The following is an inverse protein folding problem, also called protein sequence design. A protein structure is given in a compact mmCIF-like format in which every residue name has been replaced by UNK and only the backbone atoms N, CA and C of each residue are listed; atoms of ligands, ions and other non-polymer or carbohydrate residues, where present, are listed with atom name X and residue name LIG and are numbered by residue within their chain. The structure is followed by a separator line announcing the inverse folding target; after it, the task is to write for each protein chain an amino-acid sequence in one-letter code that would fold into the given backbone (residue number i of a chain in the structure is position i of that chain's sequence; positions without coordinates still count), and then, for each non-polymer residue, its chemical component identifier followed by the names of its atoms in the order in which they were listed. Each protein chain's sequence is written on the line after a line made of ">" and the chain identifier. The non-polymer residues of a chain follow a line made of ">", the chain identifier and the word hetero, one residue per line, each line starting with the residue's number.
data_IF_028679575319
#
_entry.id   IF_028679575319
#
_cell.length_a   1.000
_cell.length_b   1.000
_cell.length_c   1.000
_cell.angle_alpha   90.00
_cell.angle_beta   90.00
_cell.angle_gamma   90.00
#
_symmetry.space_group_name_H-M   'P 1'
#
loop_
_entity.id
_entity.type
_entity.pdbx_description
1 polymer ?
#
# COMPACT_ATOMS: atom_id res chain seq x y z
N UNK A 1 31.28 -38.37 -42.01
CA UNK A 1 32.68 -38.54 -41.78
C UNK A 1 33.47 -38.21 -40.44
N UNK A 2 33.66 -39.06 -39.22
CA UNK A 2 34.13 -39.76 -38.25
C UNK A 2 34.01 -38.83 -37.45
N UNK A 3 33.74 -39.18 -36.46
CA UNK A 3 34.36 -40.10 -34.98
C UNK A 3 35.15 -39.43 -34.75
N UNK A 4 35.20 -39.71 -33.10
CA UNK A 4 35.51 -40.74 -32.29
C UNK A 4 35.60 -39.81 -30.77
N UNK A 5 35.19 -40.47 -29.85
CA UNK A 5 34.91 -41.19 -29.18
C UNK A 5 35.60 -41.07 -27.77
N UNK A 6 35.40 -41.08 -26.29
CA UNK A 6 35.86 -42.48 -25.55
C UNK A 6 36.98 -41.11 -24.72
N UNK A 7 36.44 -41.38 -23.05
CA UNK A 7 36.41 -42.44 -22.42
C UNK A 7 36.79 -42.01 -20.55
N UNK A 8 36.63 -42.77 -19.88
CA UNK A 8 36.38 -42.29 -18.49
C UNK A 8 37.52 -42.54 -17.73
N UNK A 9 37.40 -42.22 -16.62
CA UNK A 9 38.53 -42.81 -15.13
C UNK A 9 38.17 -42.01 -14.14
N UNK A 10 37.97 -41.68 -13.36
CA UNK A 10 37.84 -42.77 -11.97
C UNK A 10 37.52 -43.16 -10.85
N UNK A 11 36.31 -43.06 -9.61
CA UNK A 11 36.59 -43.06 -8.84
C UNK A 11 37.70 -43.55 -7.74
N UNK A 12 37.74 -42.90 -6.37
CA UNK A 12 38.16 -43.66 -5.52
C UNK A 12 37.88 -43.35 -4.09
N UNK A 13 37.46 -44.33 -3.40
CA UNK A 13 37.06 -44.93 -2.06
C UNK A 13 37.58 -44.49 -1.34
N UNK A 14 37.34 -45.00 -0.22
CA UNK A 14 37.80 -45.52 0.99
C UNK A 14 38.38 -44.45 2.36
N UNK A 15 37.30 -44.50 3.49
CA UNK A 15 36.83 -45.20 4.63
C UNK A 15 38.16 -45.40 5.46
N UNK A 16 37.61 -45.15 7.09
CA UNK A 16 37.73 -45.44 8.26
C UNK A 16 38.90 -44.70 9.12
N UNK A 17 38.19 -44.39 10.09
CA UNK A 17 38.16 -44.57 11.36
C UNK A 17 39.31 -44.47 12.19
N UNK A 18 39.41 -44.42 13.25
CA UNK A 18 39.80 -44.49 14.69
C UNK A 18 39.64 -43.75 15.43
N UNK A 19 38.83 -44.22 16.65
CA UNK A 19 38.55 -43.62 17.90
C UNK A 19 40.05 -43.79 19.18
N UNK A 20 39.96 -43.03 19.53
CA UNK A 20 41.34 -42.76 20.60
C UNK A 20 40.61 -42.53 21.93
N UNK A 21 40.07 -43.32 22.90
CA UNK A 21 39.96 -43.29 24.05
C UNK A 21 41.16 -42.41 24.99
N UNK A 22 40.71 -41.48 25.64
CA UNK A 22 41.90 -41.26 26.37
C UNK A 22 41.53 -40.78 28.00
N UNK A 23 41.76 -42.07 29.05
CA UNK A 23 41.32 -42.09 30.78
C UNK A 23 41.08 -40.91 31.57
N UNK A 24 40.25 -40.83 32.05
CA UNK A 24 40.46 -39.77 33.21
C UNK A 24 40.93 -40.23 34.37
N UNK A 25 41.86 -39.25 34.82
CA UNK A 25 42.89 -39.49 35.95
C UNK A 25 42.05 -38.37 37.15
N UNK A 26 41.35 -38.73 38.42
CA UNK A 26 40.81 -37.85 38.94
C UNK A 26 41.69 -37.30 39.63
N UNK A 27 41.76 -36.09 39.75
CA UNK A 27 42.62 -35.22 41.18
C UNK A 27 41.39 -34.95 42.05
N UNK A 28 41.83 -34.89 43.32
CA UNK A 28 40.83 -34.86 44.29
C UNK A 28 41.45 -33.66 44.67
N UNK A 29 41.13 -32.34 44.87
CA UNK A 29 41.93 -31.22 45.47
C UNK A 29 40.23 -30.41 46.47
N UNK A 30 41.14 -30.15 47.86
CA UNK A 30 40.40 -29.84 48.51
C UNK A 30 39.46 -28.23 48.44
N UNK A 31 38.67 -28.16 48.94
CA UNK A 31 37.59 -27.12 48.40
C UNK A 31 37.73 -26.34 49.74
N UNK A 32 38.14 -25.12 50.13
CA UNK A 32 38.16 -24.86 51.47
C UNK A 32 36.48 -24.23 51.58
N UNK A 33 35.67 -24.14 53.03
CA UNK A 33 34.61 -23.21 53.08
C UNK A 33 34.84 -22.09 53.05
N UNK A 34 33.61 -21.73 52.10
CA UNK A 34 33.06 -20.60 51.71
C UNK A 34 32.54 -20.08 52.83
N UNK A 35 33.07 -18.85 52.97
CA UNK A 35 31.99 -17.76 54.20
C UNK A 35 30.92 -17.55 53.28
N UNK A 36 29.16 -17.72 54.08
CA UNK A 36 28.40 -16.59 53.21
C UNK A 36 28.27 -15.23 53.52
N UNK A 37 28.24 -14.58 52.53
CA UNK A 37 27.98 -13.33 52.41
C UNK A 37 26.67 -13.23 51.93
N UNK A 38 26.26 -12.21 52.71
CA UNK A 38 24.34 -12.23 52.87
C UNK A 38 24.30 -11.42 51.58
N UNK A 39 23.04 -11.83 51.00
CA UNK A 39 22.98 -12.10 49.64
C UNK A 39 22.13 -10.39 49.71
N UNK A 40 22.30 -9.65 49.66
CA UNK A 40 22.47 -8.05 49.08
C UNK A 40 21.03 -8.24 47.77
N UNK A 41 19.79 -8.16 48.34
CA UNK A 41 18.57 -8.57 47.12
C UNK A 41 18.35 -6.98 46.74
N UNK A 42 19.36 -6.63 45.61
CA UNK A 42 19.67 -5.13 44.72
C UNK A 42 18.45 -5.88 43.87
N UNK A 43 16.93 -5.15 43.91
CA UNK A 43 15.85 -5.69 42.77
C UNK A 43 17.11 -4.16 42.05
N UNK A 44 17.46 -4.73 41.12
CA UNK A 44 17.46 -3.78 39.77
C UNK A 44 16.11 -3.94 39.27
N UNK A 45 15.64 -2.21 39.18
CA UNK A 45 14.34 -2.23 38.30
C UNK A 45 14.41 -2.86 36.60
N UNK A 46 13.56 -3.65 37.03
CA UNK A 46 13.04 -4.11 35.59
C UNK A 46 13.45 -2.39 34.65
N UNK A 47 13.59 -3.11 33.60
CA UNK A 47 13.73 -2.15 32.41
C UNK A 47 11.86 -2.02 31.94
N UNK A 48 11.73 -0.75 33.14
CA UNK A 48 10.56 -0.12 32.02
C UNK A 48 10.41 -0.37 30.37
N UNK A 49 9.65 -0.72 29.76
CA UNK A 49 9.87 -0.78 27.92
C UNK A 49 9.56 0.50 28.14
N UNK A 50 10.06 1.75 27.67
CA UNK A 50 9.52 2.62 27.01
C UNK A 50 8.36 2.50 25.96
N UNK A 51 7.20 2.54 26.12
CA UNK A 51 6.45 2.29 25.28
C UNK A 51 6.79 3.15 23.87
N UNK A 52 7.14 2.09 22.67
CA UNK A 52 7.35 3.11 21.24
C UNK A 52 6.42 3.81 21.29
N UNK A 53 6.53 5.33 20.80
CA UNK A 53 5.99 6.43 20.84
C UNK A 53 4.58 5.85 19.04
N UNK A 54 3.96 6.30 20.02
CA UNK A 54 3.16 5.47 18.12
C UNK A 54 2.84 6.92 17.18
N UNK A 55 2.70 6.18 16.47
CA UNK A 55 2.95 7.12 14.87
C UNK A 55 2.02 6.83 14.53
N UNK A 56 0.69 8.11 13.96
CA UNK A 56 -0.03 7.96 13.16
C UNK A 56 -0.21 7.48 12.20
N UNK A 57 1.07 7.14 11.29
CA UNK A 57 1.29 6.26 9.99
C UNK A 57 1.14 5.13 10.42
N UNK A 58 1.43 4.45 11.72
CA UNK A 58 1.44 2.78 11.82
C UNK A 58 0.37 2.14 11.55
N UNK A 59 0.04 1.08 10.79
CA UNK A 59 -0.65 0.41 10.00
C UNK A 59 -2.57 -0.25 11.57
N UNK A 60 -1.43 -0.66 12.57
CA UNK A 60 -1.93 -0.94 13.57
C UNK A 60 -2.88 0.25 14.43
N UNK A 61 -2.07 1.25 14.55
CA UNK A 61 -2.98 2.74 15.03
C UNK A 61 -4.18 3.17 14.16
N UNK A 62 -3.82 3.06 12.64
CA UNK A 62 -5.38 2.97 11.74
C UNK A 62 -6.35 2.23 12.11
N UNK A 63 -5.67 1.16 12.41
CA UNK A 63 -6.54 -0.37 12.18
C UNK A 63 -8.13 0.40 13.79
N UNK A 64 -6.75 1.01 14.71
CA UNK A 64 -7.39 0.97 15.90
C UNK A 64 -8.65 2.55 15.96
N UNK A 65 -8.45 3.29 14.14
CA UNK A 65 -9.18 4.59 14.44
C UNK A 65 -10.62 4.38 14.10
N UNK A 66 -11.60 5.06 14.35
CA UNK A 66 -12.45 4.99 13.39
C UNK A 66 -12.74 6.37 12.22
N UNK A 67 -13.23 5.65 11.28
CA UNK A 67 -13.55 6.45 10.09
C UNK A 67 -15.18 6.22 10.12
N UNK A 68 -15.93 7.39 10.77
CA UNK A 68 -16.85 7.44 10.68
C UNK A 68 -17.82 8.14 9.56
N UNK A 69 -17.09 8.99 8.53
CA UNK A 69 -17.55 9.55 7.31
C UNK A 69 -18.36 10.49 7.92
N UNK A 70 -19.69 10.69 6.65
CA UNK A 70 -20.79 11.36 6.82
C UNK A 70 -22.29 10.77 6.02
N UNK A 71 -23.43 11.39 5.79
CA UNK A 71 -24.15 11.14 4.23
C UNK A 71 -23.44 11.88 3.32
N UNK A 72 -23.62 11.71 2.20
CA UNK A 72 -22.99 12.43 0.94
C UNK A 72 -23.86 13.30 0.66
N UNK A 73 -23.50 15.03 0.58
CA UNK A 73 -24.22 16.19 0.72
C UNK A 73 -23.54 16.66 -1.24
N UNK A 74 -25.13 16.74 -1.86
CA UNK A 74 -25.13 17.18 -3.34
C UNK A 74 -24.73 18.63 -3.56
N UNK A 75 -23.56 18.79 -3.79
CA UNK A 75 -23.10 20.36 -4.07
C UNK A 75 -23.28 20.96 -5.41
N UNK A 76 -23.25 20.12 -6.73
CA UNK A 76 -23.45 20.37 -7.82
C UNK A 76 -23.67 19.00 -8.78
N UNK A 77 -24.97 19.67 -9.70
CA UNK A 77 -25.02 18.74 -10.98
C UNK A 77 -24.56 19.44 -11.74
N UNK A 78 -23.50 18.24 -12.69
CA UNK A 78 -23.20 18.40 -14.07
C UNK A 78 -23.45 17.71 -15.17
N UNK A 79 -23.41 18.08 -16.30
CA UNK A 79 -23.38 17.39 -17.45
C UNK A 79 -23.50 16.02 -16.98
N UNK A 80 -24.27 15.07 -17.90
CA UNK A 80 -24.67 13.61 -17.38
C UNK A 80 -23.62 12.94 -18.81
N UNK A 81 -22.92 11.77 -18.24
CA UNK A 81 -22.38 10.82 -19.49
C UNK A 81 -23.31 10.12 -20.27
N UNK A 82 -22.61 9.43 -21.16
CA UNK A 82 -23.25 8.27 -21.71
C UNK A 82 -24.74 8.00 -21.26
N UNK A 83 -24.70 7.35 -20.13
CA UNK A 83 -25.23 6.32 -19.60
C UNK A 83 -25.63 6.25 -17.90
N UNK A 84 -24.66 7.63 -17.18
CA UNK A 84 -24.59 7.55 -16.02
C UNK A 84 -24.45 9.17 -15.91
N UNK A 85 -25.11 9.91 -14.20
CA UNK A 85 -25.13 11.33 -14.23
C UNK A 85 -23.89 11.63 -13.40
N UNK A 86 -23.81 13.02 -13.00
CA UNK A 86 -22.36 13.26 -12.42
C UNK A 86 -22.84 14.24 -11.38
N UNK A 87 -21.92 14.19 -10.86
CA UNK A 87 -22.02 15.24 -9.61
C UNK A 87 -20.76 15.61 -8.94
N UNK A 88 -21.05 16.94 -8.56
CA UNK A 88 -19.75 17.29 -7.13
C UNK A 88 -20.67 16.90 -5.93
N UNK A 89 -19.81 16.18 -5.06
CA UNK A 89 -20.39 15.62 -3.45
C UNK A 89 -19.41 16.49 -2.86
N UNK A 90 -20.03 16.62 -1.38
CA UNK A 90 -18.98 16.29 -0.01
C UNK A 90 -19.38 15.63 0.72
N UNK A 91 -18.50 14.87 1.74
CA UNK A 91 -18.82 14.17 3.16
C UNK A 91 -17.59 14.59 3.80
N UNK A 92 -17.61 14.48 5.42
CA UNK A 92 -16.79 15.25 6.48
C UNK A 92 -15.81 13.97 6.31
N UNK A 93 -14.66 14.50 6.90
CA UNK A 93 -13.49 13.64 6.98
C UNK A 93 -12.47 14.74 8.31
N UNK A 94 -12.59 14.25 9.42
CA UNK A 94 -11.30 15.09 10.28
C UNK A 94 -12.06 16.39 10.73
N UNK A 95 -13.67 16.43 10.60
CA UNK A 95 -13.94 18.18 11.02
C UNK A 95 -13.73 18.68 9.32
N UNK A 96 -12.53 18.37 8.35
CA UNK A 96 -13.17 18.96 7.21
C UNK A 96 -14.04 18.81 6.21
N UNK A 97 -14.70 18.96 5.20
CA UNK A 97 -15.49 19.43 4.36
C UNK A 97 -14.48 18.86 3.01
N UNK A 98 -14.30 17.75 2.58
CA UNK A 98 -14.25 17.25 1.26
C UNK A 98 -14.77 16.55 0.66
N UNK A 99 -14.45 17.77 -0.92
CA UNK A 99 -15.44 17.55 -2.10
C UNK A 99 -14.90 16.00 -2.69
N UNK A 100 -15.69 15.45 -3.73
CA UNK A 100 -15.60 14.34 -4.63
C UNK A 100 -16.31 14.77 -5.89
N UNK A 101 -15.93 13.85 -6.84
CA UNK A 101 -16.59 13.53 -8.40
C UNK A 101 -17.23 12.05 -7.85
N UNK A 102 -18.82 12.02 -8.18
CA UNK A 102 -19.53 11.01 -7.91
C UNK A 102 -20.55 10.88 -9.29
N UNK A 103 -20.07 9.87 -9.52
CA UNK A 103 -21.23 9.30 -11.05
C UNK A 103 -21.81 8.10 -10.24
N UNK A 104 -23.18 8.32 -10.85
CA UNK A 104 -24.56 7.79 -11.05
C UNK A 104 -25.23 6.46 -12.23
N UNK A 105 -24.78 5.39 -12.04
CA UNK A 105 -25.30 4.75 -13.44
C UNK A 105 -26.81 5.30 -13.25
N UNK A 106 -27.37 5.27 -14.62
CA UNK A 106 -28.90 5.57 -14.93
C UNK A 106 -29.25 3.82 -15.70
N UNK A 107 -30.71 3.91 -15.34
CA UNK A 107 -31.48 2.62 -15.96
C UNK A 107 -32.06 2.01 -14.23
N UNK A 108 -32.41 0.94 -14.36
CA UNK A 108 -32.83 0.03 -13.43
C UNK A 108 -31.53 -0.10 -12.23
N UNK A 109 -31.89 0.40 -10.73
CA UNK A 109 -31.18 0.27 -10.07
C UNK A 109 -31.47 -1.65 -9.27
N UNK A 110 -30.24 -1.80 -9.00
CA UNK A 110 -30.31 -3.55 -8.84
C UNK A 110 -30.82 -3.39 -7.12
N UNK A 111 -31.21 -4.73 -6.53
CA UNK A 111 -31.71 -4.72 -5.72
C UNK A 111 -31.28 -4.14 -4.51
N UNK A 112 -29.88 -4.11 -4.22
CA UNK A 112 -28.63 -3.95 -3.33
C UNK A 112 -28.09 -2.81 -3.16
N UNK A 113 -28.52 -2.21 -4.57
CA UNK A 113 -27.59 -1.12 -4.89
C UNK A 113 -26.72 -1.11 -6.19
N UNK A 114 -26.13 0.10 -6.11
CA UNK A 114 -25.08 -0.36 -7.29
C UNK A 114 -23.33 -0.90 -7.11
N UNK A 115 -22.81 -1.26 -7.39
CA UNK A 115 -21.30 -1.42 -7.15
C UNK A 115 -20.59 -0.33 -7.40
N UNK A 116 -19.99 -0.01 -6.60
CA UNK A 116 -19.37 1.16 -6.12
C UNK A 116 -17.77 0.91 -6.77
N UNK A 117 -17.29 1.83 -6.98
CA UNK A 117 -14.80 1.88 -7.47
C UNK A 117 -14.61 3.60 -6.31
N UNK A 118 -14.08 2.82 -5.60
CA UNK A 118 -13.33 4.20 -4.64
C UNK A 118 -12.27 4.97 -5.72
N UNK A 119 -12.27 5.81 -5.95
CA UNK A 119 -11.07 6.50 -6.80
C UNK A 119 -10.23 7.11 -6.74
N UNK A 120 -8.52 6.79 -6.33
CA UNK A 120 -7.76 7.28 -5.85
C UNK A 120 -6.88 7.89 -6.88
N UNK A 121 -6.93 9.45 -6.80
CA UNK A 121 -5.95 10.27 -7.99
C UNK A 121 -4.21 10.06 -7.87
N UNK A 122 -3.35 10.13 -8.90
CA UNK A 122 -2.06 10.33 -8.74
C UNK A 122 -1.79 11.88 -7.99
N UNK A 123 -0.20 11.87 -7.71
CA UNK A 123 -0.33 13.86 -6.75
C UNK A 123 -0.84 14.65 -8.17
N UNK A 124 -0.99 15.44 -8.05
CA UNK A 124 -1.51 16.76 -8.97
C UNK A 124 -1.59 17.92 -7.60
N UNK A 125 -0.73 18.97 -7.83
CA UNK A 125 -0.20 20.02 -7.01
C UNK A 125 -1.54 20.22 -6.75
N UNK A 126 -1.38 20.63 -5.39
CA UNK A 126 -2.94 20.62 -4.51
C UNK A 126 -3.89 22.40 -5.38
N UNK A 127 -3.11 23.59 -5.90
CA UNK A 127 -3.81 24.52 -6.15
C UNK A 127 -4.22 24.44 -7.71
N UNK A 128 -3.16 23.22 -8.12
CA UNK A 128 -3.98 23.06 -9.83
C UNK A 128 -5.23 22.15 -10.33
N UNK A 129 -5.27 21.23 -8.93
CA UNK A 129 -6.62 20.31 -8.84
C UNK A 129 -7.99 20.70 -9.00
N UNK A 130 -8.66 20.44 -9.82
CA UNK A 130 -10.01 20.56 -9.93
C UNK A 130 -10.68 19.16 -9.95
N UNK A 131 -11.77 19.32 -9.08
CA UNK A 131 -12.43 18.19 -9.29
C UNK A 131 -13.30 17.71 -10.10
N UNK A 132 -13.37 18.44 -11.10
CA UNK A 132 -14.19 17.73 -12.72
C UNK A 132 -13.42 17.84 -13.55
N UNK A 133 -11.89 18.05 -13.32
CA UNK A 133 -10.93 17.48 -14.48
C UNK A 133 -9.85 16.30 -13.91
N UNK A 134 -8.82 15.97 -15.11
CA UNK A 134 -7.74 14.83 -15.06
C UNK A 134 -9.05 13.86 -14.45
N UNK A 135 -8.29 12.18 -15.13
CA UNK A 135 -8.84 11.25 -15.12
C UNK A 135 -10.00 10.95 -15.76
N UNK A 136 -10.34 11.54 -16.36
CA UNK A 136 -11.98 11.76 -17.24
C UNK A 136 -12.46 10.82 -17.67
N UNK A 137 -11.50 9.84 -18.30
CA UNK A 137 -11.65 8.34 -19.16
C UNK A 137 -11.60 6.91 -18.56
N UNK A 138 -10.69 7.69 -17.40
CA UNK A 138 -10.67 6.68 -16.12
C UNK A 138 -12.08 5.88 -15.39
N UNK A 139 -12.93 7.61 -15.26
CA UNK A 139 -14.04 7.53 -14.16
C UNK A 139 -14.96 7.13 -15.45
N UNK A 140 -15.42 7.60 -16.92
CA UNK A 140 -16.13 7.44 -17.60
C UNK A 140 -15.73 6.18 -17.79
N UNK A 141 -14.88 5.20 -18.02
CA UNK A 141 -14.72 3.96 -18.11
C UNK A 141 -15.68 3.11 -17.34
N UNK A 142 -15.57 3.17 -16.05
CA UNK A 142 -16.05 2.45 -14.62
C UNK A 142 -17.92 2.65 -15.08
N UNK A 143 -18.02 3.77 -14.87
CA UNK A 143 -19.24 4.29 -14.75
C UNK A 143 -20.06 3.88 -16.33
N UNK A 144 -19.73 3.85 -16.88
CA UNK A 144 -20.61 3.23 -18.03
C UNK A 144 -20.83 1.78 -18.23
N UNK A 145 -19.82 1.25 -17.01
CA UNK A 145 -19.93 -0.36 -16.76
C UNK A 145 -21.03 -0.84 -15.41
N UNK A 146 -21.55 0.52 -15.15
CA UNK A 146 -22.47 0.34 -14.05
C UNK A 146 -21.83 0.59 -12.64
N UNK A 147 -20.70 0.90 -12.43
CA UNK A 147 -20.25 0.90 -11.28
C UNK A 147 -20.51 2.75 -11.05
N UNK A 148 -20.84 3.02 -9.47
CA UNK A 148 -20.65 4.10 -8.73
C UNK A 148 -19.66 4.64 -8.91
N UNK A 149 -19.15 5.60 -9.56
CA UNK A 149 -17.56 6.30 -8.82
C UNK A 149 -17.05 7.05 -7.88
N UNK A 150 -16.50 7.16 -7.11
CA UNK A 150 -16.24 8.20 -5.89
C UNK A 150 -14.99 8.27 -6.10
N UNK A 151 -15.02 9.80 -6.87
CA UNK A 151 -13.24 10.04 -6.26
C UNK A 151 -13.00 11.35 -5.62
N UNK A 152 -12.64 10.98 -4.64
CA UNK A 152 -12.24 12.06 -3.59
C UNK A 152 -11.39 13.08 -3.90
N UNK A 153 -10.93 14.22 -3.67
CA UNK A 153 -10.46 15.43 -4.37
C UNK A 153 -9.51 15.55 -2.93
N UNK A 154 -9.27 14.65 -2.06
CA UNK A 154 -8.43 14.58 -0.44
C UNK A 154 -8.40 16.36 0.06
N UNK A 155 -8.29 16.26 1.29
CA UNK A 155 -7.83 17.63 1.90
C UNK A 155 -7.09 18.85 1.08
N UNK A 156 -7.01 19.63 1.06
CA UNK A 156 -6.53 20.69 0.77
C UNK A 156 -6.41 20.90 -0.82
N UNK A 157 -7.04 19.82 -1.64
CA UNK A 157 -7.20 20.04 -3.30
C UNK A 157 -8.43 20.61 -3.22
N UNK A 158 -8.28 21.52 -4.67
CA UNK A 158 -9.46 21.84 -5.27
C UNK A 158 -10.13 22.76 -4.11
N UNK A 159 -11.76 22.44 -3.91
CA UNK A 159 -12.70 23.26 -2.89
C UNK A 159 -12.41 22.84 -1.27
N UNK A 160 -11.60 21.44 -1.40
CA UNK A 160 -11.36 20.66 -0.10
C UNK A 160 -10.76 21.35 0.78
N UNK A 161 -11.35 21.31 1.90
CA UNK A 161 -10.55 21.70 3.50
C UNK A 161 -9.85 20.93 3.90
N UNK A 162 -8.84 22.30 5.14
CA UNK A 162 -7.59 21.02 5.46
C UNK A 162 -6.58 21.37 4.50
N UNK A 163 -5.70 20.61 5.17
CA UNK A 163 -3.88 21.07 4.64
C UNK A 163 -3.66 19.57 3.46
N UNK A 164 -3.11 20.32 2.62
CA UNK A 164 -2.34 18.90 1.73
C UNK A 164 -0.95 18.33 1.72
N UNK A 165 -0.84 17.44 3.13
CA UNK A 165 -0.01 17.20 3.50
C UNK A 165 1.05 15.96 2.89
N UNK A 166 0.45 15.77 1.53
CA UNK A 166 0.91 14.71 0.97
C UNK A 166 0.19 13.19 1.17
N UNK A 167 0.81 12.08 0.21
CA UNK A 167 0.21 10.77 0.73
C UNK A 167 0.98 9.85 1.53
N UNK A 168 2.11 10.17 1.78
CA UNK A 168 3.48 9.32 2.49
C UNK A 168 3.84 9.79 3.55
N UNK A 169 3.87 10.93 3.63
CA UNK A 169 4.17 11.39 5.65
C UNK A 169 3.42 11.90 6.44
N UNK A 170 1.97 11.44 5.89
CA UNK A 170 1.07 11.72 7.01
C UNK A 170 -0.08 10.43 6.42
N UNK A 171 -0.78 10.17 7.38
CA UNK A 171 -2.10 9.15 7.03
C UNK A 171 -3.01 10.04 6.47
N UNK A 172 -3.34 11.24 6.26
CA UNK A 172 -4.13 12.18 6.16
C UNK A 172 -5.18 11.81 5.02
N UNK A 173 -4.33 11.55 4.03
CA UNK A 173 -5.23 11.45 2.48
C UNK A 173 -6.18 9.85 2.62
N UNK A 174 -5.50 8.73 3.18
CA UNK A 174 -5.87 7.79 3.15
C UNK A 174 -7.02 7.51 4.19
N UNK A 175 -6.70 8.81 5.19
CA UNK A 175 -7.87 9.14 6.53
C UNK A 175 -9.38 9.47 5.43
N UNK A 176 -8.87 10.54 4.82
CA UNK A 176 -10.21 11.31 3.65
C UNK A 176 -10.71 9.83 3.20
N UNK A 177 -9.78 8.70 2.33
CA UNK A 177 -10.76 7.59 1.27
C UNK A 177 -10.94 7.06 2.10
N UNK A 178 -10.53 6.24 3.50
CA UNK A 178 -11.33 5.65 4.62
C UNK A 178 -12.94 6.39 5.00
N UNK A 179 -12.94 7.77 5.13
CA UNK A 179 -13.67 8.37 5.23
C UNK A 179 -15.19 8.51 4.59
N UNK A 180 -14.61 8.55 2.81
CA UNK A 180 -15.19 8.58 1.81
C UNK A 180 -15.97 7.25 1.71
N UNK A 181 -15.57 5.72 2.03
CA UNK A 181 -15.84 4.46 2.16
C UNK A 181 -16.68 4.25 3.00
N UNK A 182 -16.81 4.82 4.10
CA UNK A 182 -17.66 5.15 5.19
C UNK A 182 -19.09 5.65 4.73
N UNK A 183 -18.78 7.31 3.39
CA UNK A 183 -19.96 7.62 3.34
C UNK A 183 -20.76 7.06 2.39
N UNK A 184 -20.05 6.47 1.38
CA UNK A 184 -20.44 5.81 0.05
C UNK A 184 -21.47 4.55 1.04
N UNK A 185 -21.06 3.83 1.89
CA UNK A 185 -21.72 2.98 2.20
C UNK A 185 -23.24 3.08 2.75
N UNK A 186 -23.18 4.71 2.72
CA UNK A 186 -24.30 4.71 3.31
C UNK A 186 -25.15 5.82 2.01
N UNK A 187 -24.30 5.74 1.45
CA UNK A 187 -25.14 6.79 0.16
C UNK A 187 -26.33 5.34 -0.80
N UNK A 188 -27.36 5.99 -0.53
CA UNK A 188 -29.16 4.86 -0.52
C UNK A 188 -29.17 4.08 -1.96
N UNK A 189 -28.28 5.20 -2.70
CA UNK A 189 -27.94 4.26 -4.36
C UNK A 189 -26.30 3.28 -4.24
N UNK A 190 -25.97 3.12 -3.28
CA UNK A 190 -25.12 2.07 -3.58
C UNK A 190 -24.95 1.07 -2.50
N UNK A 191 -24.52 -0.13 -3.03
CA UNK A 191 -24.46 -1.82 -2.27
C UNK A 191 -22.91 -1.22 -1.50
N UNK A 192 -23.28 -1.05 0.04
CA UNK A 192 -22.44 -1.05 0.99
C UNK A 192 -21.45 -2.50 0.94
N UNK A 193 -21.49 -3.64 0.22
CA UNK A 193 -20.99 -4.81 0.49
C UNK A 193 -20.40 -4.96 -0.73
N UNK A 194 -20.45 -4.37 -2.22
CA UNK A 194 -19.73 -4.01 -3.21
C UNK A 194 -19.02 -2.98 -3.54
N UNK A 195 -17.55 -2.83 -3.06
CA UNK A 195 -17.01 -1.74 -2.89
C UNK A 195 -15.34 -2.35 -3.65
N UNK A 196 -15.37 -2.06 -4.83
CA UNK A 196 -13.51 -1.94 -5.03
C UNK A 196 -13.08 -0.48 -4.99
N UNK A 197 -11.70 -0.89 -4.95
CA UNK A 197 -10.78 0.48 -5.50
C UNK A 197 -9.55 0.62 -6.36
N UNK A 198 -10.24 1.76 -6.87
CA UNK A 198 -8.82 1.91 -8.26
C UNK A 198 -7.58 2.99 -7.70
N UNK A 199 -6.62 2.70 -7.60
CA UNK A 199 -5.69 3.79 -7.63
C UNK A 199 -4.44 4.27 -8.28
N UNK A 200 -4.13 5.14 -8.77
CA UNK A 200 -2.96 5.34 -9.77
C UNK A 200 -1.51 5.59 -9.08
N UNK A 201 -0.67 5.45 -9.65
CA UNK A 201 0.48 5.96 -8.74
C UNK A 201 0.44 6.30 -7.29
N UNK A 202 0.60 7.87 -6.81
CA UNK A 202 0.29 7.85 -5.15
C UNK A 202 -1.25 7.29 -4.84
N UNK A 203 -1.79 7.12 -5.61
CA UNK A 203 -3.33 6.61 -5.58
C UNK A 203 -3.03 5.27 -4.88
N UNK A 204 -2.16 4.39 -6.11
CA UNK A 204 -2.00 2.95 -5.74
C UNK A 204 -1.50 3.08 -3.89
N UNK A 205 -0.36 3.52 -3.31
CA UNK A 205 0.27 3.87 -2.32
C UNK A 205 -1.25 3.95 -1.15
N UNK A 206 -2.21 4.45 -1.75
CA UNK A 206 -3.30 5.02 -0.54
C UNK A 206 -4.13 3.89 -0.93
N UNK A 207 -4.38 3.09 -1.95
CA UNK A 207 -5.18 2.09 -1.99
C UNK A 207 -4.63 0.68 -1.15
N UNK A 208 -3.30 0.36 -1.73
CA UNK A 208 -2.84 -0.61 -0.77
C UNK A 208 -3.18 -0.26 0.97
N UNK A 209 -2.34 0.84 1.22
CA UNK A 209 -2.58 1.03 2.91
C UNK A 209 -4.41 1.22 2.79
N UNK A 210 -5.31 0.86 2.21
CA UNK A 210 -6.49 1.31 2.74
C UNK A 210 -6.66 0.29 2.87
N UNK A 211 -6.36 -0.89 2.30
CA UNK A 211 -6.75 -2.42 1.92
C UNK A 211 -6.30 -3.31 3.11
N UNK A 212 -5.18 -2.89 3.53
CA UNK A 212 -4.27 -3.79 4.84
C UNK A 212 -5.35 -3.14 6.13
N UNK A 213 -5.95 -1.80 6.41
CA UNK A 213 -6.72 -1.11 7.44
C UNK A 213 -7.78 -1.56 7.79
N UNK A 214 -8.97 -1.78 6.51
CA UNK A 214 -10.16 -2.28 6.51
C UNK A 214 -10.68 -3.04 5.61
N UNK A 215 -11.88 -3.87 6.19
CA UNK A 215 -12.05 -5.05 5.66
C UNK A 215 -13.16 -4.90 4.67
N UNK A 216 -13.90 -3.61 4.42
CA UNK A 216 -14.36 -2.86 3.03
C UNK A 216 -14.43 -2.96 2.15
N UNK A 217 -13.10 -2.93 1.62
CA UNK A 217 -12.94 -2.88 0.34
C UNK A 217 -12.59 -4.71 -0.33
N UNK A 218 -13.48 -4.88 -0.87
CA UNK A 218 -13.43 -6.13 -1.92
C UNK A 218 -12.22 -6.87 -3.23
N UNK A 219 -11.54 -5.40 -3.40
CA UNK A 219 -11.12 -6.26 -4.25
C UNK A 219 -9.82 -4.41 -4.69
N UNK A 220 -8.62 -4.24 -4.89
CA UNK A 220 -8.18 -3.09 -5.40
C UNK A 220 -7.15 -3.68 -6.86
N UNK A 221 -7.79 -2.61 -7.56
CA UNK A 221 -6.78 -2.26 -8.79
C UNK A 221 -5.53 -1.03 -8.57
N UNK A 222 -4.50 -1.39 -9.26
CA UNK A 222 -3.64 -0.21 -8.95
C UNK A 222 -2.74 -0.07 -9.86
N UNK A 223 -2.85 1.37 -10.69
CA UNK A 223 -2.38 1.40 -11.78
C UNK A 223 -0.62 2.20 -11.48
N UNK A 224 0.38 1.57 -12.12
CA UNK A 224 1.80 2.25 -11.86
C UNK A 224 1.96 3.10 -10.18
N UNK A 225 1.69 1.83 -9.57
CA UNK A 225 1.69 2.53 -7.86
C UNK A 225 2.70 2.77 -7.02
N UNK A 226 3.37 3.81 -6.39
CA UNK A 226 4.22 3.91 -5.32
C UNK A 226 3.78 3.12 -4.14
N UNK A 227 4.13 1.94 -4.18
CA UNK A 227 3.74 0.69 -3.66
C UNK A 227 5.01 -0.11 -2.91
N UNK A 228 5.86 0.24 -3.28
CA UNK A 228 7.30 -0.19 -2.33
C UNK A 228 6.99 -0.01 -0.26
N UNK A 229 7.40 -0.59 0.45
CA UNK A 229 7.59 -0.71 1.68
C UNK A 229 8.48 0.92 1.84
N UNK A 230 8.25 1.80 2.79
CA UNK A 230 8.74 2.91 3.56
C UNK A 230 10.69 2.64 3.25
N UNK A 231 11.17 1.87 3.34
CA UNK A 231 12.23 1.14 3.38
C UNK A 231 12.75 1.48 1.61
N UNK A 232 12.04 0.71 0.54
CA UNK A 232 12.44 0.67 -0.55
C UNK A 232 12.07 2.00 -0.82
N UNK A 233 10.62 2.53 -1.04
CA UNK A 233 10.83 4.19 -1.28
C UNK A 233 11.98 5.31 -1.06
N UNK A 234 12.69 5.17 -0.18
CA UNK A 234 13.90 5.57 0.33
C UNK A 234 14.99 5.45 -0.44
N UNK A 235 15.48 4.17 -0.89
CA UNK A 235 16.51 3.55 -1.78
C UNK A 235 16.55 3.30 -3.07
N UNK A 236 15.20 3.27 -3.60
CA UNK A 236 14.68 2.64 -5.14
C UNK A 236 14.12 3.62 -5.60
N UNK A 237 13.80 4.96 -5.13
CA UNK A 237 12.85 5.78 -5.94
C UNK A 237 13.58 6.78 -6.85
N UNK A 238 15.24 6.35 -7.54
CA UNK A 238 15.74 6.86 -8.49
C UNK A 238 15.94 5.71 -9.15
N UNK A 239 15.92 5.83 -10.89
CA UNK A 239 16.20 5.43 -12.17
C UNK A 239 17.85 5.74 -12.21
N UNK A 240 18.30 4.32 -12.34
CA UNK A 240 19.62 3.76 -12.70
C UNK A 240 20.68 3.17 -11.33
N UNK A 241 19.49 2.03 -11.19
CA UNK A 241 20.14 1.12 -10.94
C UNK A 241 21.69 0.88 -9.79
N UNK A 242 21.57 2.48 -9.14
CA UNK A 242 22.78 2.32 -7.90
C UNK A 242 21.82 2.65 -6.82
N UNK A 243 21.86 1.70 -5.50
CA UNK A 243 21.39 2.01 -4.56
C UNK A 243 21.89 3.10 -3.62
N UNK A 244 21.64 4.34 -4.13
CA UNK A 244 22.19 5.33 -3.14
C UNK A 244 21.05 5.88 -2.21
N UNK A 245 20.90 5.43 -1.00
CA UNK A 245 20.32 5.72 0.11
C UNK A 245 20.39 7.33 0.10
N UNK A 246 19.98 8.69 -0.45
CA UNK A 246 20.34 9.92 -0.48
C UNK A 246 19.60 10.33 1.00
N UNK A 247 20.86 10.77 1.49
CA UNK A 247 20.65 11.72 2.37
C UNK A 247 19.27 12.81 2.71
N UNK A 248 18.14 12.49 2.79
CA UNK A 248 16.86 13.41 2.71
C UNK A 248 17.64 15.12 3.11
N UNK A 249 17.17 15.61 1.94
CA UNK A 249 16.72 17.29 1.58
C UNK A 249 16.40 17.96 3.06
N UNK A 250 16.50 18.39 3.67
CA UNK A 250 15.22 19.00 4.94
C UNK A 250 14.66 20.03 4.64
N UNK A 251 15.46 20.94 3.17
CA UNK A 251 14.61 21.79 2.73
C UNK A 251 13.42 21.63 1.99
N UNK A 252 13.64 20.59 1.33
CA UNK A 252 12.55 20.10 0.26
C UNK A 252 11.27 19.72 0.94
N UNK A 253 10.10 19.75 0.45
CA UNK A 253 9.11 19.28 1.05
C UNK A 253 8.81 17.69 1.21
N UNK A 254 9.72 17.17 0.08
CA UNK A 254 9.66 15.70 0.13
C UNK A 254 10.86 14.66 0.90
N UNK A 255 11.33 15.77 1.05
CA UNK A 255 12.81 15.33 1.81
C UNK A 255 12.43 15.40 3.33
N UNK A 256 11.96 16.32 3.55
CA UNK A 256 11.51 16.76 5.11
C UNK A 256 10.32 16.07 5.98
N UNK A 257 9.09 15.52 5.51
CA UNK A 257 8.91 14.20 6.06
C UNK A 257 9.79 12.85 6.78
N UNK A 258 10.38 13.24 5.66
CA UNK A 258 11.62 11.44 5.66
C UNK A 258 12.90 12.03 7.00
N UNK A 259 13.50 13.06 7.03
CA UNK A 259 14.30 12.76 7.87
C UNK A 259 13.43 13.38 9.25
N UNK A 260 12.47 14.12 9.66
CA UNK A 260 11.56 13.98 10.43
C UNK A 260 11.45 12.55 10.77
N UNK A 261 11.47 11.94 10.32
CA UNK A 261 10.72 9.80 10.73
C UNK A 261 12.21 9.84 11.03
N UNK A 262 13.17 9.55 10.23
CA UNK A 262 14.16 9.03 10.76
C UNK A 262 15.28 9.90 11.88
N UNK A 263 15.04 11.23 11.75
CA UNK A 263 15.79 12.01 13.35
C UNK A 263 14.54 11.28 14.49
N UNK A 264 13.37 11.02 14.15
CA UNK A 264 12.77 10.67 15.55
C UNK A 264 12.44 9.39 15.77
N UNK A 265 12.67 8.25 14.73
CA UNK A 265 12.51 6.78 14.76
C UNK A 265 13.43 6.38 14.89
N UNK A 266 14.92 6.96 14.13
CA UNK A 266 16.05 6.25 13.36
C UNK A 266 16.23 5.79 11.73
N UNK A 267 17.43 5.33 11.48
CA UNK A 267 17.28 4.86 9.84
C UNK A 267 16.35 3.40 9.66
N UNK A 268 16.19 2.79 8.68
CA UNK A 268 15.54 1.89 8.52
C UNK A 268 16.57 0.79 9.03
N UNK A 269 17.63 0.87 8.96
CA UNK A 269 18.89 0.17 9.45
C UNK A 269 18.86 0.50 11.36
N UNK A 270 18.40 0.98 11.68
CA UNK A 270 18.79 1.01 13.18
C UNK A 270 17.55 0.47 13.79
N UNK A 271 16.27 0.74 13.12
CA UNK A 271 14.73 0.63 13.42
C UNK A 271 13.68 -0.18 12.41
N UNK A 272 14.11 -1.17 12.41
CA UNK A 272 13.29 -1.67 11.28
C UNK A 272 11.65 -2.18 11.43
N UNK A 273 11.98 -2.06 12.94
CA UNK A 273 10.14 -2.44 13.24
C UNK A 273 9.73 -1.30 13.01
N UNK A 274 9.93 -0.06 13.36
CA UNK A 274 9.33 0.83 13.15
C UNK A 274 9.03 1.13 11.73
N UNK A 275 9.84 0.78 10.49
CA UNK A 275 9.34 1.35 9.39
C UNK A 275 8.61 0.00 9.09
N UNK A 276 8.27 -0.49 9.50
CA UNK A 276 7.80 -2.37 9.11
C UNK A 276 6.02 -1.31 9.62
N UNK A 277 6.04 -1.11 10.64
CA UNK A 277 4.93 -0.59 11.22
C UNK A 277 4.36 0.24 10.35
N UNK A 278 4.79 0.86 9.64
CA UNK A 278 4.24 2.01 8.87
C UNK A 278 3.88 1.98 7.41
N UNK A 279 4.78 0.28 7.05
CA UNK A 279 4.65 -0.04 5.25
C UNK A 279 3.38 -0.98 5.29
N UNK A 280 2.59 -1.10 4.66
CA UNK A 280 1.36 -1.68 4.21
C UNK A 280 2.05 -3.32 3.62
N UNK A 281 3.15 -3.13 3.34
CA UNK A 281 4.03 -4.42 2.68
C UNK A 281 4.46 -5.52 3.65
N UNK A 282 4.17 -5.01 5.14
CA UNK A 282 4.57 -5.66 6.80
C UNK A 282 2.99 -6.59 6.80
N UNK A 283 2.07 -5.62 5.55
CA UNK A 283 0.96 -6.31 6.33
C UNK A 283 -0.12 -7.18 4.82
N UNK A 284 0.67 -7.49 3.93
CA UNK A 284 -0.34 -8.31 3.01
C UNK A 284 -0.56 -9.29 3.47
N UNK A 285 -1.01 -10.40 4.41
CA UNK A 285 -1.76 -11.37 4.53
C UNK A 285 -2.65 -10.70 5.03
N UNK A 286 -3.39 -9.52 5.61
CA UNK A 286 -4.14 -9.27 5.87
C UNK A 286 -5.26 -8.15 5.04
N UNK A 287 -4.69 -8.69 3.85
CA UNK A 287 -5.16 -7.50 2.55
C UNK A 287 -6.97 -8.31 2.70
N UNK A 288 -8.34 -7.36 2.35
CA UNK A 288 -9.28 -7.11 2.68
C UNK A 288 -9.60 -8.14 0.96
N UNK A 289 -9.13 -7.95 0.11
CA UNK A 289 -9.41 -8.49 -0.94
C UNK A 289 -7.81 -9.10 -1.79
N UNK A 290 -8.52 -9.36 -3.23
CA UNK A 290 -7.74 -9.55 -4.26
C UNK A 290 -6.86 -8.13 -4.81
N UNK A 291 -5.59 -8.05 -5.54
CA UNK A 291 -5.29 -7.16 -6.15
C UNK A 291 -4.67 -7.49 -7.13
N UNK A 292 -5.27 -6.32 -8.46
CA UNK A 292 -4.66 -6.67 -9.88
C UNK A 292 -3.55 -5.29 -10.14
N UNK A 293 -2.50 -5.59 -10.54
CA UNK A 293 -1.21 -4.48 -10.67
C UNK A 293 -1.32 -4.54 -12.27
N UNK A 294 -1.14 -2.92 -12.83
CA UNK A 294 -1.08 -2.80 -14.17
C UNK A 294 0.25 -1.72 -14.28
N UNK A 295 1.52 -2.31 -15.06
CA UNK A 295 2.61 -1.00 -15.11
C UNK A 295 3.31 -0.99 -16.73
N UNK A 296 3.61 0.01 -16.70
CA UNK A 296 4.36 0.24 -18.36
C UNK A 296 5.69 0.52 -18.19
N UNK A 297 6.52 -0.31 -19.11
CA UNK A 297 7.65 -0.96 -18.90
C UNK A 297 8.27 0.41 -18.67
N UNK A 298 8.48 1.34 -19.83
CA UNK A 298 8.95 2.44 -19.65
C UNK A 298 8.29 3.51 -18.99
N UNK A 299 7.74 3.28 -17.80
CA UNK A 299 7.68 4.64 -17.28
C UNK A 299 8.67 4.71 -16.66
N UNK A 300 8.81 6.51 -16.43
CA UNK A 300 9.88 7.43 -15.66
C UNK A 300 9.76 7.94 -14.53
N UNK A 301 8.48 7.51 -13.79
CA UNK A 301 8.02 8.40 -12.98
C UNK A 301 8.00 7.32 -11.65
N UNK A 302 7.96 6.14 -11.67
CA UNK A 302 7.57 5.07 -10.93
C UNK A 302 8.07 3.90 -11.40
N UNK A 303 9.66 3.68 -11.17
CA UNK A 303 10.30 2.15 -12.21
C UNK A 303 9.08 0.65 -11.70
N UNK A 304 9.09 0.19 -12.85
CA UNK A 304 7.78 -1.09 -12.63
C UNK A 304 8.02 -1.87 -11.54
N UNK A 305 9.48 -2.33 -11.35
CA UNK A 305 9.99 -2.67 -10.50
C UNK A 305 9.63 -2.86 -9.34
N UNK A 306 8.62 -1.73 -9.15
CA UNK A 306 8.36 -1.88 -7.39
C UNK A 306 7.22 -2.57 -7.39
N UNK A 307 6.13 -2.45 -8.42
CA UNK A 307 4.97 -3.42 -8.75
C UNK A 307 5.54 -4.58 -9.03
N UNK A 308 6.86 -5.46 -9.34
CA UNK A 308 7.21 -6.32 -9.69
C UNK A 308 7.55 -7.32 -7.98
N UNK A 309 8.10 -5.89 -7.34
CA UNK A 309 8.62 -6.25 -6.19
C UNK A 309 6.96 -6.66 -5.52
N UNK A 310 6.14 -5.90 -4.94
CA UNK A 310 5.12 -6.29 -4.42
C UNK A 310 3.90 -7.38 -4.87
N UNK A 311 4.10 -7.62 -6.02
CA UNK A 311 3.73 -8.66 -6.70
C UNK A 311 4.19 -10.27 -6.22
N UNK A 312 5.80 -10.30 -6.19
CA UNK A 312 6.24 -11.28 -5.28
C UNK A 312 6.00 -11.20 -3.48
N UNK A 313 5.92 -9.89 -2.90
CA UNK A 313 5.29 -9.96 -1.35
C UNK A 313 3.95 -10.63 -1.48
N UNK A 314 2.76 -10.03 -2.30
CA UNK A 314 1.71 -10.58 -1.84
C UNK A 314 1.31 -11.72 -2.24
N UNK A 315 1.84 -12.78 -3.27
CA UNK A 315 2.38 -14.31 -3.45
C UNK A 315 2.98 -14.58 -2.17
N UNK A 316 4.16 -14.09 -1.53
CA UNK A 316 4.58 -14.96 -0.48
C UNK A 316 3.68 -14.70 0.42
N UNK A 317 2.93 -13.79 1.20
CA UNK A 317 2.03 -13.67 2.01
C UNK A 317 0.82 -14.69 1.54
N UNK A 318 0.68 -15.16 0.45
CA UNK A 318 -0.33 -16.24 0.29
C UNK A 318 -1.93 -15.50 -0.25
N UNK A 319 -1.63 -14.08 -0.35
CA UNK A 319 -2.93 -13.64 -0.71
C UNK A 319 -2.91 -14.01 -2.41
N UNK A 320 -4.40 -13.51 -3.10
CA UNK A 320 -4.70 -13.54 -4.62
C UNK A 320 -4.42 -12.29 -5.26
N UNK A 321 -3.48 -12.69 -6.35
CA UNK A 321 -2.91 -11.47 -6.97
C UNK A 321 -2.28 -11.25 -8.22
N UNK A 322 -2.64 -10.64 -9.32
CA UNK A 322 -2.61 -10.54 -10.64
C UNK A 322 -1.78 -9.20 -11.29
N UNK A 323 -0.60 -9.41 -11.91
CA UNK A 323 -0.23 -8.47 -12.47
C UNK A 323 0.11 -8.17 -14.19
N UNK A 324 -0.08 -7.36 -15.08
CA UNK A 324 0.18 -7.08 -16.36
C UNK A 324 1.22 -5.95 -16.47
N UNK A 325 2.20 -6.19 -17.30
CA UNK A 325 3.04 -5.31 -17.94
C UNK A 325 2.90 -5.15 -19.24
N UNK A 326 2.96 -3.79 -19.45
CA UNK A 326 2.70 -3.19 -20.72
C UNK A 326 4.27 -2.73 -21.38
N UNK A 327 4.41 -3.39 -22.26
CA UNK A 327 6.04 -2.96 -22.87
C UNK A 327 5.62 -1.86 -23.40
N UNK A 328 7.16 -1.31 -23.58
CA UNK A 328 7.12 0.78 -23.85
C UNK A 328 6.33 1.39 -23.54
N UNK A 329 5.43 1.05 -22.72
CA UNK A 329 4.57 2.06 -22.15
C UNK A 329 4.72 3.12 -20.93
N UNK A 330 3.91 4.68 -20.60
CA UNK A 330 4.09 4.83 -20.14
C UNK A 330 3.70 4.65 -18.82
N UNK A 331 3.96 6.30 -17.75
CA UNK A 331 3.43 5.77 -16.22
C UNK A 331 1.65 6.15 -16.25
N UNK A 332 1.29 6.38 -17.16
CA UNK A 332 -0.42 6.35 -17.80
C UNK A 332 -1.08 5.18 -18.03
N UNK A 333 -0.03 4.00 -19.00
CA UNK A 333 -0.26 3.06 -19.75
C UNK A 333 -1.02 3.69 -20.93
N UNK A 334 -0.51 4.50 -21.51
CA UNK A 334 -1.27 5.93 -22.41
C UNK A 334 -1.68 4.61 -24.15
N UNK A 335 -0.57 4.42 -24.09
CA UNK A 335 -0.71 3.15 -25.35
C UNK A 335 -1.78 2.27 -25.48
N UNK A 336 -1.90 1.35 -24.28
CA UNK A 336 -2.36 0.36 -24.04
C UNK A 336 -3.58 0.61 -23.08
N UNK A 337 -3.98 1.60 -22.55
CA UNK A 337 -4.93 1.92 -21.84
C UNK A 337 -6.67 1.38 -22.12
N UNK A 338 -7.09 1.79 -23.32
CA UNK A 338 -8.19 0.45 -23.46
C UNK A 338 -8.18 -0.61 -23.30
N UNK A 339 -6.71 -1.90 -23.54
CA UNK A 339 -6.81 -2.90 -22.47
C UNK A 339 -6.99 -3.05 -20.90
N UNK A 340 -6.14 -2.18 -21.05
CA UNK A 340 -5.50 -2.11 -19.61
C UNK A 340 -7.03 -1.80 -18.25
N UNK A 341 -7.81 -0.61 -19.23
CA UNK A 341 -9.07 -0.39 -18.55
C UNK A 341 -10.36 -1.52 -18.39
N UNK A 342 -9.91 -2.75 -19.73
CA UNK A 342 -11.20 -3.93 -20.12
C UNK A 342 -10.56 -4.55 -18.63
N UNK A 343 -9.20 -4.90 -18.31
CA UNK A 343 -8.88 -5.65 -17.68
C UNK A 343 -9.32 -5.62 -16.22
N UNK A 344 -8.91 -4.24 -15.56
CA UNK A 344 -9.42 -3.66 -14.47
C UNK A 344 -10.69 -3.61 -14.11
N UNK A 345 -12.13 -3.35 -15.46
CA UNK A 345 -13.30 -3.91 -15.00
C UNK A 345 -13.70 -5.29 -14.87
N UNK A 346 -13.17 -5.94 -16.14
CA UNK A 346 -13.11 -6.89 -15.67
C UNK A 346 -13.01 -8.15 -14.32
N UNK A 347 -11.79 -7.51 -13.78
CA UNK A 347 -11.65 -7.84 -12.18
C UNK A 347 -12.74 -7.04 -11.03
N UNK A 348 -12.70 -6.06 -11.64
CA UNK A 348 -14.03 -5.72 -10.76
C UNK A 348 -15.46 -6.18 -10.45
N UNK A 349 -16.22 -6.59 -11.81
CA UNK A 349 -17.23 -7.47 -12.22
C UNK A 349 -16.75 -9.15 -11.94
N UNK A 350 -15.64 -9.84 -11.36
CA UNK A 350 -15.52 -10.55 -10.88
C UNK A 350 -15.55 -10.74 -9.10
N UNK A 351 -14.97 -9.56 -8.86
CA UNK A 351 -14.68 -9.80 -7.28
C UNK A 351 -15.41 -8.71 -6.84
N UNK A 352 -16.05 -7.97 -7.19
CA UNK A 352 -16.98 -6.58 -6.62
C UNK A 352 -18.61 -6.59 -7.13
N UNK A 353 -18.78 -6.99 -8.39
CA UNK A 353 -19.87 -6.81 -8.64
C UNK A 353 -20.72 -8.38 -8.33
N UNK A 354 -19.73 -9.83 -8.55
CA UNK A 354 -19.99 -11.02 -7.90
C UNK A 354 -20.86 -11.90 -9.45
#
# INVERSE_FOLDING_TARGET
>A
MLLTACGPGQAADLSAAQSAQASAETIEEAVPAATEIPAVDRLLPEPTATATPTHPLMIDVMRQREYPGSEIVLEEWLEPGANYDRYVVSYQSEGNKIFALLTLPQGEMPATGWPVVVFNHGYIPPNQYRTTERYVSYVDAFARHGYIVLRSDYRGHGDSEGVATGGYGSPAYTVDVLNAVAAVKRFPHADPNRIGMWGHSMGGHITLRSMVVTDDIKAGVIWAGVVGSYPDLFARWRQGGEVVVPTPDPTSSRGRWRWGLMETYGSPEENPAFWASISPNAYLSDLSGPIQLHHGTADTTVPFAVSELLLAEIQAAGMPVEMYLYEGDDHNISKSFESAMQRSIQFFDTYVKG
#
